data_IF_713321211006
#
_entry.id   IF_713321211006
#
_cell.length_a   1.000
_cell.length_b   1.000
_cell.length_c   1.000
_cell.angle_alpha   90.00
_cell.angle_beta   90.00
_cell.angle_gamma   90.00
#
_symmetry.space_group_name_H-M   'P 1'
#
loop_
_entity.id
_entity.type
_entity.pdbx_description
1 polymer ?
#
# COMPACT_ATOMS: atom_id res chain seq x y z
N UNK A 1 4.04 -23.07 2.78
CA UNK A 1 4.78 -21.79 4.11
C UNK A 1 6.00 -22.14 3.77
N UNK A 2 6.84 -20.77 3.50
CA UNK A 2 8.41 -21.08 3.45
C UNK A 2 8.88 -20.99 5.29
N UNK A 3 9.44 -21.66 5.54
CA UNK A 3 10.23 -21.43 6.43
C UNK A 3 10.98 -19.77 7.24
N UNK A 4 10.45 -19.50 7.80
CA UNK A 4 10.79 -17.78 8.46
C UNK A 4 11.67 -18.09 9.89
N UNK A 5 13.22 -17.59 9.54
CA UNK A 5 13.93 -17.22 10.68
C UNK A 5 14.06 -16.27 11.42
N UNK A 6 14.03 -16.09 12.57
CA UNK A 6 14.68 -14.46 13.49
C UNK A 6 16.28 -14.60 13.65
N UNK A 7 17.00 -13.86 13.38
CA UNK A 7 18.19 -13.95 13.40
C UNK A 7 18.78 -13.65 14.62
N UNK A 8 19.88 -13.84 15.35
CA UNK A 8 20.52 -13.74 16.57
C UNK A 8 19.90 -12.36 17.12
N UNK A 9 20.59 -11.18 16.03
CA UNK A 9 20.14 -9.74 16.13
C UNK A 9 18.72 -9.10 16.70
N UNK A 10 18.22 -9.88 15.33
CA UNK A 10 16.72 -9.77 15.98
C UNK A 10 16.18 -9.87 17.04
N UNK A 11 16.74 -11.08 17.85
CA UNK A 11 16.16 -11.51 18.81
C UNK A 11 16.67 -10.58 20.30
N UNK A 12 17.90 -10.42 19.74
CA UNK A 12 18.63 -9.45 20.78
C UNK A 12 17.87 -7.62 20.89
N UNK A 13 17.77 -7.45 19.42
CA UNK A 13 16.91 -6.21 19.28
C UNK A 13 15.48 -6.20 20.07
N UNK A 14 14.63 -7.38 20.00
CA UNK A 14 13.71 -7.52 20.45
C UNK A 14 13.47 -7.65 21.89
N UNK A 15 14.21 -8.23 22.70
CA UNK A 15 14.67 -8.28 24.19
C UNK A 15 15.17 -6.83 24.26
N UNK A 16 15.64 -6.05 23.72
CA UNK A 16 16.38 -4.76 24.44
C UNK A 16 14.95 -4.10 24.14
N UNK A 17 14.05 -3.91 23.42
CA UNK A 17 12.91 -3.13 22.90
C UNK A 17 11.80 -3.77 24.66
N UNK A 18 11.88 -4.90 25.04
CA UNK A 18 10.87 -5.56 26.01
C UNK A 18 11.50 -5.20 27.45
N UNK A 19 12.37 -4.94 26.96
CA UNK A 19 13.06 -4.56 28.51
C UNK A 19 13.09 -2.85 28.47
N UNK A 20 12.92 -2.42 27.71
CA UNK A 20 13.03 -0.88 27.61
C UNK A 20 10.98 -0.81 27.71
N UNK A 21 10.66 -1.36 28.38
CA UNK A 21 8.77 -1.16 27.77
C UNK A 21 8.24 -0.85 26.57
N UNK A 22 9.13 -0.96 25.95
CA UNK A 22 8.57 -0.30 24.11
C UNK A 22 8.47 -1.18 23.10
N UNK A 23 8.09 -2.67 23.56
CA UNK A 23 8.20 -3.57 22.27
C UNK A 23 6.41 -3.26 21.89
N UNK A 24 6.37 -2.40 20.43
CA UNK A 24 4.69 -2.90 19.88
C UNK A 24 4.25 -4.31 19.23
N UNK A 25 2.79 -4.52 19.52
CA UNK A 25 2.70 -5.80 19.44
C UNK A 25 3.25 -6.21 17.91
N UNK A 26 3.37 -5.54 17.09
CA UNK A 26 3.95 -5.67 15.44
C UNK A 26 5.34 -6.77 15.66
N UNK A 27 5.92 -6.31 16.96
CA UNK A 27 7.54 -6.89 17.07
C UNK A 27 7.13 -8.00 17.90
N UNK A 28 5.93 -8.49 18.10
CA UNK A 28 5.75 -10.36 18.56
C UNK A 28 6.37 -11.45 17.52
N UNK A 29 7.21 -12.33 17.99
CA UNK A 29 8.03 -13.06 17.36
C UNK A 29 7.24 -14.03 16.10
N UNK A 30 5.59 -14.22 16.55
CA UNK A 30 4.88 -14.18 15.74
C UNK A 30 4.47 -13.73 14.88
N UNK A 31 4.35 -12.45 14.65
CA UNK A 31 4.03 -11.56 13.97
C UNK A 31 4.52 -11.22 13.25
N UNK A 32 6.17 -11.24 13.18
CA UNK A 32 6.97 -11.11 12.20
C UNK A 32 7.19 -11.85 11.41
N UNK A 33 7.19 -13.24 11.69
CA UNK A 33 7.20 -14.75 11.34
C UNK A 33 6.33 -14.42 9.90
N UNK A 34 4.91 -14.15 10.25
CA UNK A 34 4.18 -14.23 9.90
C UNK A 34 3.69 -12.91 8.50
N UNK A 35 4.23 -11.76 9.62
CA UNK A 35 4.56 -10.92 8.05
C UNK A 35 5.59 -10.76 7.28
N UNK A 36 6.22 -11.13 7.23
CA UNK A 36 7.38 -11.86 6.51
C UNK A 36 6.97 -13.13 5.67
N UNK A 37 6.24 -14.28 5.95
CA UNK A 37 5.66 -15.22 5.45
C UNK A 37 4.64 -14.55 4.21
N UNK A 38 3.77 -13.56 4.45
CA UNK A 38 3.01 -12.73 4.30
C UNK A 38 3.11 -12.30 3.05
N UNK A 39 4.52 -11.11 2.91
CA UNK A 39 5.17 -10.61 2.26
C UNK A 39 5.61 -11.66 1.11
N UNK A 40 6.81 -12.18 1.30
CA UNK A 40 7.00 -13.43 0.45
C UNK A 40 6.00 -14.14 -0.71
N UNK A 41 4.68 -14.85 0.05
CA UNK A 41 3.45 -15.46 -0.63
C UNK A 41 3.14 -14.38 -1.55
N UNK A 42 2.69 -12.78 -1.22
CA UNK A 42 2.32 -12.21 -2.56
C UNK A 42 3.51 -11.89 -3.61
N UNK A 43 4.70 -11.99 -2.92
CA UNK A 43 5.93 -11.22 -3.75
C UNK A 43 5.68 -12.62 -4.94
N UNK A 44 5.64 -13.60 -4.76
CA UNK A 44 5.48 -15.38 -5.55
C UNK A 44 4.57 -15.28 -6.28
N UNK A 45 3.12 -14.78 -5.74
CA UNK A 45 1.89 -14.83 -6.08
C UNK A 45 1.24 -14.17 -7.27
N UNK A 46 2.19 -12.96 -7.16
CA UNK A 46 2.16 -11.43 -7.69
C UNK A 46 1.06 -10.48 -7.01
N UNK A 47 -0.13 -10.92 -6.00
CA UNK A 47 -0.76 -10.44 -5.90
C UNK A 47 -0.25 -9.63 -4.39
N UNK A 48 0.23 -8.66 -5.17
CA UNK A 48 0.78 -7.28 -3.84
C UNK A 48 -0.72 -6.03 -4.05
N UNK A 49 -1.68 -6.21 -4.84
CA UNK A 49 -2.77 -5.12 -4.53
C UNK A 49 -3.29 -5.05 -3.64
N UNK A 50 -3.48 -5.46 -2.83
CA UNK A 50 -4.12 -5.49 -1.27
C UNK A 50 -3.14 -5.30 -0.13
N UNK A 51 -1.71 -5.11 -0.65
CA UNK A 51 -0.84 -5.13 0.91
C UNK A 51 0.39 -4.32 0.61
N UNK A 52 0.59 -4.00 0.00
CA UNK A 52 1.29 -2.24 -0.35
C UNK A 52 0.74 -0.85 -1.05
N UNK A 53 1.36 -0.19 -0.74
CA UNK A 53 1.02 1.65 -0.86
C UNK A 53 1.65 1.16 -2.89
N UNK A 54 0.04 2.21 -3.47
CA UNK A 54 0.42 2.19 -5.20
C UNK A 54 1.47 2.91 -5.09
N UNK A 55 2.49 3.55 -4.83
CA UNK A 55 3.46 3.81 -5.11
C UNK A 55 4.75 2.83 -5.14
N UNK A 56 4.79 2.64 -4.10
CA UNK A 56 5.71 0.83 -3.69
C UNK A 56 5.09 0.23 -4.93
N UNK A 57 4.20 -0.27 -5.46
CA UNK A 57 3.94 -1.65 -6.07
C UNK A 57 4.59 -1.56 -7.63
N UNK A 58 4.46 -0.83 -8.54
CA UNK A 58 5.35 -0.54 -9.54
C UNK A 58 6.73 -1.37 -9.64
N UNK A 59 7.66 -0.76 -8.53
CA UNK A 59 9.23 -1.59 -8.34
C UNK A 59 9.04 -2.78 -7.40
N UNK A 60 7.95 -2.91 -6.15
CA UNK A 60 7.81 -4.09 -6.01
C UNK A 60 7.56 -5.58 -7.19
N UNK A 61 6.71 -4.60 -8.18
CA UNK A 61 6.24 -5.69 -9.33
C UNK A 61 7.50 -6.68 -10.23
N UNK A 62 8.17 -5.00 -10.39
CA UNK A 62 9.32 -5.03 -11.31
C UNK A 62 10.32 -6.01 -10.72
N UNK A 63 10.78 -6.25 -9.32
CA UNK A 63 11.58 -6.59 -8.43
C UNK A 63 11.21 -8.04 -8.48
N UNK A 64 10.24 -8.12 -8.27
CA UNK A 64 9.49 -9.47 -8.09
C UNK A 64 9.67 -10.07 -9.39
N UNK A 65 9.19 -9.91 -10.69
CA UNK A 65 9.70 -10.52 -11.88
C UNK A 65 10.38 -11.19 -12.16
N UNK A 66 11.87 -10.11 -11.47
CA UNK A 66 13.11 -11.36 -11.16
C UNK A 66 14.06 -12.05 -10.19
N UNK A 67 12.88 -12.27 -9.55
CA UNK A 67 13.08 -13.05 -8.35
C UNK A 67 12.96 -14.79 -9.17
N UNK A 68 14.02 -15.13 -8.44
CA UNK A 68 14.27 -16.80 -8.48
C UNK A 68 13.12 -17.55 -7.67
N UNK A 69 13.43 -18.79 -7.46
CA UNK A 69 12.86 -19.48 -6.27
C UNK A 69 13.19 -19.13 -4.80
N UNK A 70 12.23 -18.75 -4.18
CA UNK A 70 12.64 -18.32 -2.75
C UNK A 70 11.81 -19.73 -1.67
N UNK A 71 13.07 -19.87 -1.33
CA UNK A 71 13.00 -21.39 -0.08
C UNK A 71 12.85 -20.98 1.22
N UNK A 72 13.52 -19.50 1.76
CA UNK A 72 13.35 -19.47 3.27
C UNK A 72 13.66 -18.21 3.32
N UNK A 73 13.26 -17.48 3.93
CA UNK A 73 13.65 -16.00 4.61
C UNK A 73 14.18 -15.63 6.09
N UNK A 74 14.62 -15.34 6.68
CA UNK A 74 15.43 -14.53 7.42
C UNK A 74 15.76 -13.12 8.05
N UNK A 75 14.49 -13.24 9.12
CA UNK A 75 14.39 -11.47 9.50
C UNK A 75 16.12 -11.51 10.30
N UNK A 76 16.17 -10.19 9.88
CA UNK A 76 17.96 -9.91 9.79
C UNK A 76 18.03 -8.52 10.82
N UNK A 77 16.80 -7.70 10.47
CA UNK A 77 16.97 -6.25 11.66
C UNK A 77 15.34 -6.10 11.63
N UNK A 78 15.13 -5.72 13.11
CA UNK A 78 14.23 -5.03 13.54
C UNK A 78 14.39 -3.61 14.08
N UNK A 79 13.53 -2.82 14.09
CA UNK A 79 13.31 -1.84 15.22
C UNK A 79 11.79 -1.34 14.88
N UNK A 80 11.12 -0.42 15.50
CA UNK A 80 9.85 -0.08 15.92
C UNK A 80 8.76 0.10 14.72
N UNK A 81 10.51 0.33 13.56
CA UNK A 81 9.78 1.63 12.34
C UNK A 81 9.56 0.54 11.50
N UNK A 82 10.71 -0.37 11.09
CA UNK A 82 11.42 -0.83 10.35
C UNK A 82 11.47 -2.14 10.65
N UNK A 83 11.17 -3.54 9.73
CA UNK A 83 11.59 -4.67 9.47
C UNK A 83 12.26 -5.23 8.13
N UNK A 84 13.10 -5.87 8.24
CA UNK A 84 14.12 -6.46 7.31
C UNK A 84 14.30 -7.56 7.21
N UNK A 85 13.82 -8.74 6.10
CA UNK A 85 14.13 -9.35 5.87
C UNK A 85 14.76 -10.40 4.51
N UNK A 86 16.10 -11.14 4.90
CA UNK A 86 16.76 -11.98 3.75
C UNK A 86 16.12 -13.08 2.85
N UNK A 87 15.87 -12.76 1.72
CA UNK A 87 15.52 -14.07 1.24
C UNK A 87 16.72 -15.16 0.67
N UNK A 88 16.03 -16.17 0.72
CA UNK A 88 17.23 -17.46 0.41
C UNK A 88 16.62 -18.33 -0.92
N UNK A 89 17.47 -18.40 -1.82
CA UNK A 89 19.05 -18.49 -1.89
C UNK A 89 19.65 -17.26 -2.46
N UNK A 90 18.67 -16.19 -3.16
CA UNK A 90 19.23 -14.98 -3.99
C UNK A 90 19.73 -14.00 -2.68
N UNK A 91 19.89 -13.79 -1.31
CA UNK A 91 20.22 -13.02 -0.87
C UNK A 91 19.50 -11.74 -0.70
N UNK A 92 18.51 -11.56 -1.76
CA UNK A 92 17.38 -10.17 -1.97
C UNK A 92 17.01 -9.97 -0.28
N UNK A 93 17.01 -9.02 0.00
CA UNK A 93 16.39 -7.90 0.94
C UNK A 93 14.84 -7.28 0.53
N UNK A 94 14.30 -7.63 1.67
CA UNK A 94 12.78 -6.96 1.38
C UNK A 94 12.76 -6.07 2.90
N UNK A 95 11.96 -4.92 2.69
CA UNK A 95 11.84 -3.62 3.78
C UNK A 95 10.35 -3.82 3.76
N UNK A 96 10.00 -4.02 5.23
CA UNK A 96 8.43 -3.99 5.59
C UNK A 96 8.39 -2.48 6.82
N UNK A 97 7.32 -1.74 6.58
CA UNK A 97 7.26 -0.30 7.27
C UNK A 97 6.71 -0.90 9.06
N UNK A 98 6.35 -0.49 9.86
CA UNK A 98 5.31 -1.18 11.02
C UNK A 98 4.47 -0.12 10.53
N UNK A 99 2.51 -0.81 10.72
CA UNK A 99 1.66 -0.34 10.70
C UNK A 99 0.50 -0.46 11.94
N UNK A 100 0.02 0.50 12.38
CA UNK A 100 -0.61 0.13 13.56
C UNK A 100 0.56 -1.66 14.25
N UNK A 101 -0.89 -2.69 14.14
CA UNK A 101 -0.30 -3.74 14.82
C UNK A 101 0.76 -4.90 13.79
N UNK A 102 0.87 -4.15 12.53
CA UNK A 102 1.29 -5.31 11.62
C UNK A 102 2.65 -4.29 10.96
N UNK A 103 2.73 -5.35 9.84
CA UNK A 103 4.15 -4.78 8.83
C UNK A 103 3.54 -5.07 6.98
N UNK A 104 3.80 -3.82 6.59
CA UNK A 104 3.21 -3.97 5.46
C UNK A 104 4.52 -3.65 4.25
N UNK A 105 4.78 -4.51 3.35
CA UNK A 105 5.90 -4.56 2.43
C UNK A 105 6.11 -3.14 1.67
N UNK A 106 7.00 -2.52 1.52
CA UNK A 106 7.16 -1.02 1.34
C UNK A 106 8.55 -1.43 -0.36
N UNK A 107 9.35 -1.91 0.13
CA UNK A 107 10.67 -2.17 -1.03
C UNK A 107 11.38 -3.07 -0.67
N UNK A 108 12.35 -3.66 -1.94
CA UNK A 108 13.21 -4.72 -1.56
C UNK A 108 14.76 -3.33 -0.89
N UNK A 109 15.74 -3.73 -0.79
CA UNK A 109 16.90 -2.87 -0.06
C UNK A 109 18.04 -3.34 -1.12
N UNK A 110 19.12 -2.19 -1.55
CA UNK A 110 19.98 -2.20 -2.02
C UNK A 110 20.89 -2.34 -1.15
N UNK A 111 22.12 -3.10 -0.98
CA UNK A 111 22.81 -3.02 0.83
C UNK A 111 22.16 -2.74 1.68
N UNK A 112 22.75 -1.92 2.98
CA UNK A 112 22.12 -1.28 3.80
C UNK A 112 21.57 -0.34 4.30
N UNK A 113 21.10 0.33 2.70
CA UNK A 113 20.19 1.61 3.02
C UNK A 113 18.44 0.87 3.04
N UNK A 114 18.21 0.70 4.73
CA UNK A 114 16.79 0.22 5.13
C UNK A 114 15.81 1.72 5.28
N UNK A 115 16.55 2.70 5.54
CA UNK A 115 15.97 4.09 5.99
C UNK A 115 14.22 4.29 5.22
N UNK A 116 13.31 4.64 5.81
CA UNK A 116 11.73 4.81 4.78
C UNK A 116 11.63 6.16 5.30
N UNK A 117 11.51 6.83 4.23
CA UNK A 117 10.40 8.52 4.27
C UNK A 117 9.55 8.33 5.45
N UNK A 118 9.44 9.22 6.66
CA UNK A 118 7.78 9.10 7.23
C UNK A 118 6.79 9.18 5.89
N UNK A 119 5.64 8.34 6.30
CA UNK A 119 4.62 8.94 5.96
C UNK A 119 3.97 9.69 7.06
N UNK A 120 2.87 10.59 6.28
CA UNK A 120 2.07 11.60 6.90
C UNK A 120 0.62 11.97 6.49
N UNK A 121 0.08 11.57 7.17
CA UNK A 121 -1.72 11.36 7.13
C UNK A 121 -2.81 12.70 7.83
N UNK A 122 -3.69 13.33 6.84
CA UNK A 122 -4.32 14.40 7.26
C UNK A 122 -5.62 13.96 7.00
N UNK A 123 -6.82 14.30 7.53
CA UNK A 123 -7.65 14.78 6.92
C UNK A 123 -8.67 16.01 6.27
N UNK A 124 -9.54 15.93 5.41
CA UNK A 124 -9.49 17.43 4.71
C UNK A 124 -11.13 17.09 4.32
N UNK A 125 -11.40 18.03 3.88
CA UNK A 125 -12.91 18.20 3.34
C UNK A 125 -13.25 17.85 1.86
N UNK A 126 -14.11 17.47 1.28
CA UNK A 126 -14.28 17.50 0.12
C UNK A 126 -15.55 17.96 -0.11
N UNK A 127 -15.18 19.56 -1.03
CA UNK A 127 -16.37 20.08 -1.84
C UNK A 127 -16.81 19.59 -3.11
N UNK A 128 -17.80 19.17 -3.51
CA UNK A 128 -18.31 18.58 -4.61
C UNK A 128 -18.04 16.74 -4.14
N UNK A 129 -18.86 16.59 -5.58
CA UNK A 129 -19.04 15.25 -5.91
C UNK A 129 -17.91 14.84 -7.11
N UNK A 130 -17.99 13.61 -7.11
CA UNK A 130 -16.98 13.22 -8.43
C UNK A 130 -15.86 13.24 -8.47
N UNK A 131 -14.82 12.56 -10.09
CA UNK A 131 -13.26 12.57 -9.64
C UNK A 131 -12.84 14.29 -9.93
N UNK A 132 -13.48 15.28 -10.11
CA UNK A 132 -13.45 16.57 -9.71
C UNK A 132 -13.11 17.10 -8.16
N UNK A 133 -13.72 16.47 -7.58
CA UNK A 133 -13.46 16.79 -6.19
C UNK A 133 -12.18 16.13 -5.68
N UNK A 134 -11.97 15.36 -5.87
CA UNK A 134 -10.52 14.53 -5.75
C UNK A 134 -9.58 15.23 -6.29
N UNK A 135 -9.58 15.78 -7.76
CA UNK A 135 -8.47 16.53 -8.12
C UNK A 135 -8.36 18.29 -7.12
N UNK A 136 -9.70 18.58 -7.28
CA UNK A 136 -9.23 20.19 -6.36
C UNK A 136 -8.90 19.94 -4.60
N UNK A 137 -9.12 18.58 -4.01
CA UNK A 137 -8.75 18.12 -2.62
C UNK A 137 -7.26 17.83 -2.76
N UNK A 138 -6.58 17.46 -3.73
CA UNK A 138 -5.22 17.23 -4.18
C UNK A 138 -4.47 18.20 -4.86
N UNK A 139 -5.25 19.90 -5.04
CA UNK A 139 -4.91 20.56 -5.56
C UNK A 139 -4.27 20.51 -7.25
N UNK A 140 -4.64 19.64 -8.00
CA UNK A 140 -4.42 19.44 -9.21
C UNK A 140 -5.13 19.73 -10.18
N UNK A 141 -4.41 20.37 -10.93
CA UNK A 141 -5.16 20.88 -12.11
C UNK A 141 -5.36 19.57 -13.64
N UNK A 142 -5.88 19.58 -14.10
CA UNK A 142 -6.48 18.24 -15.22
C UNK A 142 -5.97 18.85 -16.33
N UNK A 143 -5.46 17.83 -17.24
CA UNK A 143 -4.96 18.76 -18.52
C UNK A 143 -6.09 18.81 -19.76
N UNK A 144 -5.98 19.69 -20.54
CA UNK A 144 -6.69 19.38 -21.85
C UNK A 144 -6.25 18.35 -22.49
N UNK A 145 -7.59 17.64 -22.91
CA UNK A 145 -7.22 16.46 -23.49
C UNK A 145 -7.52 15.43 -22.37
N UNK A 146 -7.64 15.34 -20.92
CA UNK A 146 -7.79 14.10 -20.63
C UNK A 146 -9.40 13.89 -20.34
N UNK A 147 -9.80 12.88 -20.87
CA UNK A 147 -11.17 12.56 -21.28
C UNK A 147 -12.05 11.44 -19.53
N UNK A 148 -13.20 11.81 -19.37
CA UNK A 148 -13.41 10.92 -18.29
C UNK A 148 -14.10 9.44 -18.51
N UNK A 149 -13.23 9.00 -17.91
CA UNK A 149 -13.73 7.40 -18.33
C UNK A 149 -14.70 6.47 -17.35
N UNK A 150 -15.53 5.91 -17.93
CA UNK A 150 -16.50 5.26 -17.24
C UNK A 150 -16.94 3.91 -17.33
N UNK A 151 -17.26 2.98 -16.17
CA UNK A 151 -17.29 1.68 -16.37
C UNK A 151 -18.20 1.43 -15.65
N UNK A 152 -18.94 0.53 -15.61
CA UNK A 152 -20.19 -0.30 -14.78
C UNK A 152 -20.22 -2.03 -14.68
N UNK A 153 -20.11 -2.14 -13.73
CA UNK A 153 -20.08 -4.20 -13.41
C UNK A 153 -21.20 -4.49 -12.48
N UNK A 154 -21.50 -5.40 -12.96
CA UNK A 154 -22.37 -6.36 -11.95
C UNK A 154 -21.65 -7.32 -11.50
N UNK A 155 -21.95 -7.34 -9.53
CA UNK A 155 -21.19 -7.88 -9.15
C UNK A 155 -21.46 -9.43 -8.47
N UNK A 156 -22.96 -8.97 -9.29
CA UNK A 156 -24.39 -9.96 -8.42
C UNK A 156 -25.49 -9.91 -7.28
N UNK A 157 -26.55 -10.93 -6.91
CA UNK A 157 -27.30 -10.24 -6.16
C UNK A 157 -28.48 -8.66 -5.61
N UNK A 158 -27.93 -8.10 -7.47
CA UNK A 158 -28.76 -6.91 -7.79
C UNK A 158 -27.69 -5.38 -7.43
N UNK A 159 -26.54 -6.02 -6.91
CA UNK A 159 -25.39 -5.24 -6.84
C UNK A 159 -24.31 -4.92 -8.30
N UNK A 160 -24.50 -3.10 -8.33
CA UNK A 160 -23.72 -3.25 -9.69
C UNK A 160 -22.70 -2.20 -8.72
N UNK A 161 -21.20 -1.74 -9.34
CA UNK A 161 -20.59 -1.08 -9.54
C UNK A 161 -20.39 -0.25 -10.67
N UNK A 162 -19.87 1.46 -10.28
CA UNK A 162 -20.05 2.37 -11.07
C UNK A 162 -18.35 2.82 -11.06
N UNK A 163 -17.82 2.91 -11.85
CA UNK A 163 -16.70 3.79 -11.38
C UNK A 163 -16.80 4.70 -12.90
N UNK A 164 -16.00 5.96 -12.21
CA UNK A 164 -15.81 7.18 -13.19
C UNK A 164 -14.42 7.56 -12.67
N UNK A 165 -13.81 8.12 -13.77
CA UNK A 165 -12.20 8.50 -13.65
C UNK A 165 -11.90 8.95 -14.21
N UNK A 166 -10.79 9.96 -14.25
CA UNK A 166 -9.43 10.55 -14.87
C UNK A 166 -8.02 9.82 -14.49
N UNK A 167 -7.67 9.75 -15.70
CA UNK A 167 -6.41 8.84 -15.77
C UNK A 167 -5.41 9.68 -16.82
N UNK A 168 -3.98 9.76 -16.07
CA UNK A 168 -2.87 10.13 -17.23
C UNK A 168 -1.62 10.22 -16.48
N UNK A 169 -0.36 10.22 -17.25
CA UNK A 169 0.88 10.40 -16.73
C UNK A 169 1.03 11.74 -17.21
N UNK A 170 1.84 12.84 -16.62
CA UNK A 170 2.58 13.85 -17.44
C UNK A 170 3.98 13.44 -17.67
N UNK A 171 4.33 14.57 -18.31
CA UNK A 171 5.50 14.59 -19.09
C UNK A 171 6.70 14.42 -18.33
N UNK A 172 6.55 15.17 -16.83
CA UNK A 172 7.14 14.28 -16.09
C UNK A 172 7.42 12.36 -15.49
N UNK A 173 6.37 12.06 -16.08
CA UNK A 173 6.19 10.32 -15.78
C UNK A 173 5.66 10.45 -14.30
N UNK A 174 4.97 11.56 -13.64
CA UNK A 174 4.07 11.32 -12.55
C UNK A 174 2.38 10.70 -13.30
N UNK A 175 2.28 9.58 -12.50
CA UNK A 175 0.46 8.96 -13.03
C UNK A 175 -0.15 9.37 -11.91
N UNK A 176 -1.51 9.88 -12.23
CA UNK A 176 -2.39 10.81 -11.90
C UNK A 176 -3.75 9.68 -12.05
N UNK A 177 -4.14 9.31 -10.57
CA UNK A 177 -5.56 8.86 -10.94
C UNK A 177 -6.69 9.95 -10.26
N UNK A 178 -7.89 10.14 -10.31
CA UNK A 178 -8.98 10.58 -9.74
C UNK A 178 -10.32 9.63 -9.88
N UNK A 179 -10.82 9.33 -9.14
CA UNK A 179 -11.68 8.36 -9.33
C UNK A 179 -13.32 8.42 -8.41
N UNK A 180 -14.34 8.29 -8.73
CA UNK A 180 -15.82 8.03 -8.39
C UNK A 180 -16.30 6.53 -8.05
N UNK A 181 -15.89 5.70 -7.45
CA UNK A 181 -16.64 4.67 -6.99
C UNK A 181 -18.46 4.62 -6.75
N UNK A 182 -18.98 4.25 -7.24
CA UNK A 182 -20.78 3.83 -6.82
C UNK A 182 -21.39 2.56 -6.57
N UNK A 183 -21.56 2.11 -5.32
CA UNK A 183 -22.23 0.66 -5.79
C UNK A 183 -23.78 1.30 -4.79
N UNK A 184 -24.48 0.27 -5.71
CA UNK A 184 -26.08 0.25 -5.62
C UNK A 184 -26.66 -0.64 -5.74
N UNK A 185 -27.68 -1.05 -5.28
CA UNK A 185 -28.56 -2.46 -5.07
C UNK A 185 -30.17 -1.90 -5.69
N UNK A 186 -30.32 -2.13 -6.89
CA UNK A 186 -31.61 -1.46 -7.78
C UNK A 186 -32.98 -2.51 -7.36
N UNK A 187 -32.85 -2.56 -5.79
CA UNK A 187 -33.99 -2.76 -5.00
C UNK A 187 -35.30 -1.57 -4.54
N UNK A 188 -34.65 -0.68 -4.86
CA UNK A 188 -35.81 0.94 -4.20
C UNK A 188 -35.23 1.16 -2.45
N UNK A 189 -34.88 0.24 -1.97
CA UNK A 189 -34.72 0.37 -0.88
C UNK A 189 -33.34 0.64 0.29
N UNK A 190 -32.29 -0.18 -0.50
CA UNK A 190 -31.21 0.08 -0.04
C UNK A 190 -30.32 1.47 -0.76
N UNK A 191 -29.73 2.28 0.50
CA UNK A 191 -29.20 3.42 0.06
C UNK A 191 -27.53 3.19 -0.88
N UNK A 192 -27.70 3.73 -1.79
CA UNK A 192 -26.29 3.91 -2.60
C UNK A 192 -24.79 4.14 -1.58
N UNK A 193 -23.94 3.49 -2.15
CA UNK A 193 -22.57 3.80 -1.47
C UNK A 193 -21.53 4.72 -2.46
N UNK A 194 -21.19 6.11 -2.05
CA UNK A 194 -20.19 6.73 -3.01
C UNK A 194 -18.60 6.52 -2.16
N UNK A 195 -17.78 6.17 -2.80
CA UNK A 195 -16.18 6.62 -2.50
C UNK A 195 -15.82 7.02 -3.33
N UNK A 196 -15.00 8.10 -2.85
CA UNK A 196 -13.76 8.73 -3.46
C UNK A 196 -12.57 8.32 -3.47
N UNK A 197 -11.84 8.08 -4.81
CA UNK A 197 -10.02 7.92 -4.59
C UNK A 197 -9.25 8.85 -5.27
N UNK A 198 -7.97 9.35 -4.89
CA UNK A 198 -7.10 9.79 -5.55
C UNK A 198 -6.15 8.83 -5.60
N UNK A 199 -4.76 8.63 -6.50
CA UNK A 199 -4.32 8.42 -6.26
C UNK A 199 -2.64 9.26 -7.72
N UNK A 200 -1.51 9.69 -6.80
CA UNK A 200 -0.46 10.21 -7.37
C UNK A 200 0.97 9.11 -7.45
N UNK A 201 1.05 9.17 -8.17
CA UNK A 201 2.69 8.08 -8.06
C UNK A 201 3.56 8.99 -8.84
N UNK A 202 4.42 9.88 -8.14
CA UNK A 202 6.19 10.31 -8.59
C UNK A 202 7.43 9.25 -8.22
N UNK A 203 7.79 8.52 -9.08
CA UNK A 203 8.57 7.94 -8.93
C UNK A 203 9.10 7.14 -7.64
N UNK A 204 9.52 6.70 -6.20
CA UNK A 204 9.29 6.67 -4.93
C UNK A 204 8.38 7.04 -3.93
N UNK A 205 7.88 8.59 -4.36
CA UNK A 205 6.51 9.12 -4.11
C UNK A 205 5.62 8.96 -3.94
N UNK A 206 4.64 9.14 -3.44
CA UNK A 206 2.80 9.30 -3.88
C UNK A 206 2.27 9.45 -2.50
N UNK A 207 1.14 9.87 -3.24
CA UNK A 207 -0.43 10.17 -2.08
C UNK A 207 -1.45 9.44 -2.80
N UNK A 208 -1.75 9.34 -1.65
CA UNK A 208 -2.98 8.56 -1.46
C UNK A 208 -4.16 9.15 -0.77
N UNK A 209 -5.66 9.36 -1.53
CA UNK A 209 -6.95 9.97 -1.09
C UNK A 209 -7.74 8.82 -1.33
N UNK A 210 -8.51 8.46 0.03
CA UNK A 210 -10.05 7.95 0.36
C UNK A 210 -10.67 8.92 0.73
N UNK A 211 -12.07 9.12 0.10
CA UNK A 211 -12.89 10.03 0.42
C UNK A 211 -14.42 9.31 0.46
N UNK A 212 -15.11 9.48 1.83
CA UNK A 212 -16.47 9.29 1.72
C UNK A 212 -17.22 10.38 2.56
N UNK A 213 -18.58 10.59 2.32
CA UNK A 213 -19.05 11.30 3.17
C UNK A 213 -19.10 12.94 3.60
N UNK A 214 -18.08 13.63 2.74
CA UNK A 214 -18.01 14.32 2.43
C UNK A 214 -16.56 15.09 3.24
N UNK A 215 -15.66 13.86 3.58
CA UNK A 215 -14.47 13.97 3.86
C UNK A 215 -13.29 12.99 3.31
N UNK A 216 -12.34 13.27 3.40
CA UNK A 216 -11.07 12.30 2.81
C UNK A 216 -9.84 12.44 3.98
N UNK A 217 -9.29 11.13 3.66
CA UNK A 217 -8.27 10.87 4.66
C UNK A 217 -6.87 10.93 2.97
N UNK A 218 -6.19 11.78 3.62
CA UNK A 218 -4.92 11.78 2.50
C UNK A 218 -3.89 11.20 3.07
N UNK A 219 -3.04 10.47 2.35
CA UNK A 219 -1.88 9.80 3.23
C UNK A 219 -0.21 9.80 2.16
N UNK A 220 0.31 10.82 2.32
CA UNK A 220 1.65 10.96 1.49
C UNK A 220 2.90 10.60 2.07
N UNK A 221 3.84 9.65 1.16
CA UNK A 221 5.03 9.16 1.29
C UNK A 221 5.60 9.65 0.66
#
# INVERSE_FOLDING_TARGET
>A
MIPVELSPQVVAALRQMRDRGEQPSRCHNSVIRSAIAGAVRRLIEGDLSGGVRPWDLPELRRRAAGLGEISAATAVRVDAEVLVAELAPGSERIVLRGVDDGWRLVRFADGDDVGLRPETTRTVELHGSGPDAVLAALGIAKPDGVSLEYSSEDLGQGETEYRSGYRWADDGGRTVVAEEIKKEIFDGATPYSTYLRGVIIDGDRGVVLTGRDGSALIIEG
#
